data_IF_522490665095
#
_entry.id   IF_522490665095
#
_cell.length_a   1.000
_cell.length_b   1.000
_cell.length_c   1.000
_cell.angle_alpha   90.00
_cell.angle_beta   90.00
_cell.angle_gamma   90.00
#
_symmetry.space_group_name_H-M   'P 1'
#
loop_
_entity.id
_entity.type
_entity.pdbx_description
1 polymer ?
#
# COMPACT_ATOMS: atom_id res chain seq x y z
N UNK A 1 17.47 -5.65 -18.24
CA UNK A 1 18.68 -5.51 -17.54
C UNK A 1 18.08 -6.61 -15.65
N UNK A 2 18.67 -8.05 -16.05
CA UNK A 2 18.70 -8.68 -14.58
C UNK A 2 18.82 -8.65 -13.68
N UNK A 3 17.51 -8.63 -12.64
CA UNK A 3 17.29 -8.61 -11.14
C UNK A 3 17.77 -9.68 -10.60
N UNK A 4 19.57 -9.69 -10.57
CA UNK A 4 20.33 -10.96 -9.88
C UNK A 4 20.26 -10.22 -8.40
N UNK A 5 19.65 -10.77 -7.36
CA UNK A 5 18.95 -10.63 -6.05
C UNK A 5 18.08 -11.27 -5.70
N UNK A 6 17.86 -12.96 -6.72
CA UNK A 6 17.39 -14.35 -6.05
C UNK A 6 18.27 -14.57 -5.17
N UNK A 7 17.96 -15.17 -3.72
CA UNK A 7 18.45 -15.38 -3.11
C UNK A 7 19.61 -16.34 -3.31
N UNK A 8 20.87 -15.47 -2.60
CA UNK A 8 22.01 -16.16 -3.01
C UNK A 8 21.95 -16.99 -1.49
N UNK A 9 22.19 -18.69 -1.22
CA UNK A 9 22.03 -19.95 -0.77
C UNK A 9 23.80 -20.58 -0.01
N UNK A 10 24.81 -19.14 -0.63
CA UNK A 10 25.62 -19.73 -0.58
C UNK A 10 26.42 -18.01 -0.21
N UNK A 11 25.86 -17.94 1.29
CA UNK A 11 26.59 -16.47 1.84
C UNK A 11 27.02 -17.33 2.89
N UNK A 12 28.49 -17.57 2.82
CA UNK A 12 29.33 -18.36 4.11
C UNK A 12 29.26 -17.58 5.56
N UNK A 13 28.83 -16.08 5.77
CA UNK A 13 29.20 -15.71 7.16
C UNK A 13 28.25 -14.45 7.65
N UNK A 14 26.81 -14.45 7.83
CA UNK A 14 26.11 -13.46 8.35
C UNK A 14 26.54 -12.41 8.15
N UNK A 15 26.61 -10.81 7.79
CA UNK A 15 26.49 -9.99 8.05
C UNK A 15 25.29 -9.44 9.07
N UNK A 16 26.10 -9.29 10.22
CA UNK A 16 25.20 -9.38 11.85
C UNK A 16 23.97 -8.64 11.68
N UNK A 17 24.18 -7.47 10.71
CA UNK A 17 22.74 -6.43 10.43
C UNK A 17 22.90 -6.46 9.10
N UNK A 18 21.51 -6.80 8.83
CA UNK A 18 20.98 -6.66 7.56
C UNK A 18 19.67 -5.15 7.35
N UNK A 19 19.90 -4.84 6.33
CA UNK A 19 18.89 -3.62 5.79
C UNK A 19 17.70 -4.60 5.42
N UNK A 20 16.29 -3.32 5.37
CA UNK A 20 14.87 -4.16 4.57
C UNK A 20 15.19 -4.97 3.27
N UNK A 21 16.45 -4.41 2.17
CA UNK A 21 16.28 -4.60 1.37
C UNK A 21 17.10 -6.21 1.38
N UNK A 22 17.69 -6.93 2.13
CA UNK A 22 18.63 -7.73 2.45
C UNK A 22 17.37 -8.64 3.50
N UNK A 23 17.27 -8.08 3.96
CA UNK A 23 16.21 -8.88 4.84
C UNK A 23 14.75 -9.83 4.57
N UNK A 24 14.51 -8.66 3.40
CA UNK A 24 13.60 -9.56 2.27
C UNK A 24 13.54 -10.87 1.90
N UNK A 25 15.05 -10.66 1.58
CA UNK A 25 15.22 -12.19 0.11
C UNK A 25 15.45 -13.54 1.29
N UNK A 26 16.07 -12.91 2.28
CA UNK A 26 16.48 -14.13 3.80
C UNK A 26 15.15 -14.16 4.57
N UNK A 27 13.50 -13.90 4.37
CA UNK A 27 12.69 -14.09 4.92
C UNK A 27 11.92 -14.81 3.56
N UNK A 28 12.11 -14.75 2.22
CA UNK A 28 11.30 -14.99 1.27
C UNK A 28 9.90 -13.36 0.80
N UNK A 29 10.49 -12.50 1.53
CA UNK A 29 9.05 -11.20 1.22
C UNK A 29 9.95 -10.37 0.70
N UNK A 30 8.95 -9.01 -0.14
CA UNK A 30 9.72 -8.24 -0.73
C UNK A 30 10.17 -6.95 0.11
N UNK A 31 11.28 -6.61 -0.03
CA UNK A 31 11.63 -5.51 0.72
C UNK A 31 11.19 -4.54 1.18
N UNK A 32 10.02 -3.93 0.89
CA UNK A 32 8.77 -3.54 0.65
C UNK A 32 7.88 -4.04 1.95
N UNK A 33 7.71 -5.04 1.76
CA UNK A 33 6.82 -5.85 2.57
C UNK A 33 7.64 -5.96 4.37
N UNK A 34 8.35 -5.90 4.82
CA UNK A 34 9.29 -5.89 5.57
C UNK A 34 9.27 -4.55 6.86
N UNK A 35 9.22 -3.45 6.13
CA UNK A 35 8.55 -1.88 7.36
C UNK A 35 7.37 -2.41 7.81
N UNK A 36 6.01 -3.41 6.93
CA UNK A 36 5.09 -3.33 7.17
C UNK A 36 4.95 -4.22 8.41
N UNK A 37 5.54 -5.91 8.42
CA UNK A 37 6.18 -6.85 9.40
C UNK A 37 6.60 -6.14 10.83
N UNK A 38 7.33 -4.99 10.57
CA UNK A 38 7.74 -4.08 11.66
C UNK A 38 6.94 -2.88 12.78
N UNK A 39 5.48 -2.62 11.78
CA UNK A 39 4.90 -2.26 12.02
C UNK A 39 3.76 -2.57 12.92
N UNK A 40 3.71 -4.13 12.11
CA UNK A 40 2.51 -5.27 13.00
C UNK A 40 3.24 -5.71 14.32
N UNK A 41 4.67 -5.06 14.53
CA UNK A 41 5.02 -5.65 15.40
C UNK A 41 5.53 -7.23 15.51
N UNK A 42 5.67 -7.81 14.24
CA UNK A 42 6.00 -9.04 13.73
C UNK A 42 7.60 -9.14 13.81
N UNK A 43 7.99 -8.21 13.23
CA UNK A 43 9.61 -8.29 13.63
C UNK A 43 10.37 -6.85 14.16
N UNK A 44 11.27 -7.20 14.60
CA UNK A 44 12.06 -5.77 15.63
C UNK A 44 13.01 -5.49 14.96
N UNK A 45 13.42 -4.38 14.65
CA UNK A 45 14.85 -3.23 14.65
C UNK A 45 15.48 -3.62 15.31
N UNK A 46 16.75 -3.49 15.24
CA UNK A 46 18.11 -3.10 16.02
C UNK A 46 18.22 -1.74 16.77
N UNK A 47 18.25 -1.76 17.66
CA UNK A 47 17.75 -0.63 18.95
C UNK A 47 16.43 0.45 18.52
N UNK A 48 16.55 1.59 18.52
CA UNK A 48 15.76 2.32 18.70
C UNK A 48 15.55 3.29 17.33
N UNK A 49 15.70 3.06 15.97
CA UNK A 49 15.88 3.83 15.12
C UNK A 49 15.14 5.10 15.35
N UNK A 50 15.12 6.57 15.26
CA UNK A 50 14.38 7.54 15.01
C UNK A 50 13.85 7.18 13.56
N UNK A 51 12.21 8.00 13.39
CA UNK A 51 11.67 7.62 12.31
C UNK A 51 11.95 7.75 10.73
N UNK A 52 12.80 8.51 10.67
CA UNK A 52 13.93 8.61 9.89
C UNK A 52 15.07 7.54 9.20
N UNK A 53 15.26 6.94 10.07
CA UNK A 53 16.97 6.80 9.98
C UNK A 53 16.35 5.15 9.50
N UNK A 54 17.96 4.34 8.90
CA UNK A 54 17.72 3.24 8.22
C UNK A 54 17.53 2.25 9.30
N UNK A 55 16.65 0.88 9.14
CA UNK A 55 16.59 0.39 9.66
C UNK A 55 17.33 -0.85 10.10
N UNK A 56 17.72 -1.25 10.71
CA UNK A 56 18.45 -2.67 10.78
C UNK A 56 18.30 -3.89 11.56
N UNK A 57 18.43 -4.94 10.72
CA UNK A 57 17.57 -6.64 11.80
C UNK A 57 18.67 -7.18 11.72
N UNK A 58 18.80 -7.83 12.81
CA UNK A 58 19.97 -9.16 13.74
C UNK A 58 19.75 -10.07 12.33
N UNK A 59 21.04 -10.59 11.71
CA UNK A 59 20.61 -11.97 11.11
C UNK A 59 20.18 -13.53 11.40
N UNK A 60 20.49 -13.20 12.71
CA UNK A 60 20.52 -14.40 13.94
C UNK A 60 18.93 -14.44 13.94
N UNK A 61 18.20 -13.66 14.13
CA UNK A 61 17.04 -13.17 14.76
C UNK A 61 16.08 -13.74 13.43
N UNK A 62 16.40 -13.01 12.14
CA UNK A 62 15.92 -13.40 10.64
C UNK A 62 16.20 -14.85 10.49
N UNK A 63 17.18 -15.70 10.85
CA UNK A 63 17.40 -17.28 10.66
C UNK A 63 16.49 -17.50 11.58
N UNK A 64 16.30 -17.35 12.96
CA UNK A 64 15.51 -17.66 13.64
C UNK A 64 13.80 -18.23 13.29
N UNK A 65 13.43 -16.23 12.78
CA UNK A 65 12.10 -16.55 12.14
C UNK A 65 11.52 -17.24 11.38
N UNK A 66 12.62 -17.44 10.65
CA UNK A 66 12.60 -18.29 9.12
C UNK A 66 12.21 -19.52 9.07
N UNK A 67 12.87 -20.30 10.01
CA UNK A 67 12.35 -21.49 11.15
C UNK A 67 11.42 -21.37 11.10
N UNK A 68 10.72 -21.02 11.65
CA UNK A 68 9.56 -21.01 12.61
C UNK A 68 7.79 -20.41 11.48
N UNK A 69 7.41 -21.78 11.36
CA UNK A 69 6.37 -22.11 10.46
C UNK A 69 5.00 -21.11 11.02
N UNK A 70 4.65 -21.17 12.18
CA UNK A 70 3.86 -20.27 12.68
C UNK A 70 4.00 -18.93 12.96
N UNK A 71 5.32 -18.48 12.30
CA UNK A 71 5.09 -16.89 12.77
C UNK A 71 5.73 -16.56 11.03
N UNK A 72 5.73 -17.19 10.00
CA UNK A 72 5.88 -17.19 8.41
C UNK A 72 4.48 -16.89 8.31
N UNK A 73 3.33 -17.76 8.52
CA UNK A 73 1.73 -17.83 8.66
C UNK A 73 1.25 -16.69 8.77
N UNK A 74 1.76 -16.13 9.96
CA UNK A 74 1.09 -15.02 10.53
C UNK A 74 1.64 -13.32 9.60
N UNK A 75 3.02 -13.19 9.66
CA UNK A 75 3.59 -12.93 9.11
C UNK A 75 3.15 -12.21 7.41
N UNK A 76 2.83 -13.78 6.84
CA UNK A 76 2.49 -13.52 5.25
C UNK A 76 0.82 -13.08 5.45
N UNK A 77 -0.30 -13.63 6.17
CA UNK A 77 -1.67 -12.96 6.59
C UNK A 77 -1.51 -11.58 6.81
N UNK A 78 -0.64 -11.08 7.72
CA UNK A 78 -0.68 -9.21 7.78
C UNK A 78 0.08 -8.49 6.73
N UNK A 79 0.63 -9.04 5.90
CA UNK A 79 0.96 -8.62 4.59
C UNK A 79 -0.07 -8.33 3.50
N UNK A 80 -1.07 -9.46 3.64
CA UNK A 80 -1.67 -9.45 2.51
C UNK A 80 -3.01 -8.54 3.03
N UNK A 81 -3.12 -8.60 4.47
CA UNK A 81 -4.07 -7.28 5.20
C UNK A 81 -4.19 -6.13 5.04
N UNK A 82 -1.93 -6.26 5.25
CA UNK A 82 -1.83 -4.63 4.85
C UNK A 82 -2.00 -4.34 3.12
N UNK A 83 -1.93 -4.76 2.06
CA UNK A 83 -2.49 -4.74 0.98
C UNK A 83 -3.99 -4.52 0.17
N UNK A 84 -4.71 -5.29 1.01
CA UNK A 84 -6.06 -5.43 0.78
C UNK A 84 -6.25 -4.19 1.43
N UNK A 85 -5.90 -3.58 2.80
CA UNK A 85 -6.47 -2.37 2.82
C UNK A 85 -5.88 -1.11 2.38
N UNK A 86 -4.71 -1.01 1.78
CA UNK A 86 -3.99 -0.22 0.73
C UNK A 86 -4.63 0.24 -0.11
N UNK A 87 -5.01 -0.88 -1.36
CA UNK A 87 -6.09 -0.89 -2.25
C UNK A 87 -7.88 -0.62 -1.82
N UNK A 88 -7.62 -0.78 -1.00
CA UNK A 88 -9.70 -0.69 -0.56
C UNK A 88 -9.61 0.50 -0.46
N UNK A 89 -8.69 1.56 0.27
CA UNK A 89 -8.20 2.89 1.04
C UNK A 89 -8.26 3.78 -0.86
N UNK A 90 -7.20 3.20 -1.47
CA UNK A 90 -6.84 3.26 -3.10
C UNK A 90 -8.38 3.54 -3.67
N UNK A 91 -9.21 2.68 -3.64
CA UNK A 91 -10.18 2.49 -4.53
C UNK A 91 -11.34 3.47 -4.42
N UNK A 92 -11.87 3.55 -2.69
CA UNK A 92 -12.63 4.23 -2.30
C UNK A 92 -12.32 6.00 -2.49
N UNK A 93 -11.08 6.44 -2.62
CA UNK A 93 -10.17 7.31 -3.23
C UNK A 93 -10.47 7.88 -4.55
N UNK A 94 -10.14 6.70 -4.81
CA UNK A 94 -10.46 7.08 -6.48
C UNK A 94 -12.33 7.38 -6.90
N UNK A 95 -13.06 6.25 -5.95
CA UNK A 95 -14.39 6.25 -6.77
C UNK A 95 -14.90 7.56 -5.84
N UNK A 96 -14.65 8.57 -5.12
CA UNK A 96 -15.08 9.67 -4.02
C UNK A 96 -14.53 10.82 -5.50
N UNK A 97 -13.86 10.81 -6.05
CA UNK A 97 -12.69 11.70 -6.59
C UNK A 97 -14.13 11.42 -8.03
N UNK A 98 -13.93 10.60 -8.79
CA UNK A 98 -14.81 10.08 -9.70
C UNK A 98 -16.10 10.98 -9.76
N UNK A 99 -17.13 10.59 -8.43
CA UNK A 99 -18.32 11.02 -7.90
C UNK A 99 -18.11 12.94 -7.92
N UNK A 100 -17.49 13.17 -7.49
CA UNK A 100 -16.75 14.69 -7.49
C UNK A 100 -17.06 15.41 -8.74
N UNK A 101 -16.52 14.39 -9.18
CA UNK A 101 -16.18 14.67 -11.00
C UNK A 101 -17.86 14.92 -11.63
N UNK A 102 -18.45 13.95 -11.45
CA UNK A 102 -19.95 13.76 -11.95
C UNK A 102 -20.67 14.44 -11.74
N UNK A 103 -20.62 15.46 -10.54
CA UNK A 103 -21.71 16.06 -10.08
C UNK A 103 -21.68 17.67 -10.57
N UNK A 104 -20.37 17.93 -10.26
CA UNK A 104 -20.15 18.69 -11.77
C UNK A 104 -20.51 19.16 -12.88
N UNK A 105 -20.92 17.87 -13.44
CA UNK A 105 -21.00 18.22 -14.90
C UNK A 105 -23.10 18.21 -15.22
N UNK A 106 -23.89 18.04 -13.77
CA UNK A 106 -25.31 18.28 -13.88
C UNK A 106 -25.89 19.56 -14.09
N UNK A 107 -25.05 20.46 -13.88
CA UNK A 107 -25.43 22.09 -13.57
C UNK A 107 -26.25 22.28 -14.74
N UNK A 108 -26.09 22.05 -16.25
CA UNK A 108 -26.03 23.02 -17.35
C UNK A 108 -27.59 22.56 -18.76
N UNK A 109 -28.32 21.54 -17.75
CA UNK A 109 -29.02 20.75 -18.69
C UNK A 109 -30.82 21.13 -18.00
N UNK A 110 -31.08 22.60 -17.79
CA UNK A 110 -32.58 22.44 -17.27
C UNK A 110 -32.63 23.88 -17.52
N UNK A 111 -33.10 24.68 -18.53
CA UNK A 111 -34.01 25.44 -18.83
C UNK A 111 -33.81 25.87 -20.39
N UNK A 112 -35.20 25.30 -21.62
CA UNK A 112 -34.96 25.89 -22.57
C UNK A 112 -36.32 24.50 -23.11
N UNK A 113 -37.48 25.03 -22.38
CA UNK A 113 -38.72 23.97 -22.78
C UNK A 113 -39.80 24.52 -22.40
N UNK A 114 -40.40 25.76 -22.72
CA UNK A 114 -41.86 25.85 -22.28
C UNK A 114 -42.28 27.15 -23.20
N UNK A 115 -42.41 26.87 -24.26
CA UNK A 115 -43.51 27.54 -25.34
C UNK A 115 -45.22 27.63 -24.89
N UNK A 116 -45.23 28.30 -23.75
CA UNK A 116 -46.75 28.51 -23.53
C UNK A 116 -47.27 29.44 -24.45
N UNK A 117 -48.57 29.06 -25.12
CA UNK A 117 -49.40 30.58 -26.25
C UNK A 117 -49.60 31.03 -25.29
N UNK A 118 -49.34 32.82 -25.44
CA UNK A 118 -50.63 33.93 -25.10
C UNK A 118 -50.74 34.43 -26.32
N UNK A 119 -52.27 34.63 -26.38
CA UNK A 119 -52.89 35.54 -27.36
C UNK A 119 -53.24 36.76 -26.86
N UNK A 120 -53.52 37.57 -27.43
CA UNK A 120 -53.79 39.09 -27.60
C UNK A 120 -53.48 39.97 -26.75
N UNK A 121 -53.26 40.81 -26.95
CA UNK A 121 -53.23 42.45 -26.80
C UNK A 121 -53.16 43.58 -28.26
N UNK A 122 -54.78 44.64 -27.74
CA UNK A 122 -55.58 44.80 -28.81
C UNK A 122 -54.79 46.40 -29.22
N UNK A 123 -56.02 47.17 -30.49
CA UNK A 123 -55.35 48.13 -31.07
C UNK A 123 -55.66 49.88 -30.50
N UNK A 124 -54.77 50.78 -31.21
CA UNK A 124 -55.27 52.17 -31.62
C UNK A 124 -54.24 52.57 -33.02
#
# INVERSE_FOLDING_TARGET
>A
MVNVAQANPLWPFPPARLTSEQAGPCLGFRPHDIPVLVRRGLLRPLGHPRNAAVKYFAFVVLERLRADVNWLARATDAVYEEWQRKNARKKAKRDRTLRAKNSGLETYSTTGGENARLGDEPGA
#
